data_IF_944823154683
#
_entry.id   IF_944823154683
#
_cell.length_a   1.000
_cell.length_b   1.000
_cell.length_c   1.000
_cell.angle_alpha   90.00
_cell.angle_beta   90.00
_cell.angle_gamma   90.00
#
_symmetry.space_group_name_H-M   'P 1'
#
loop_
_entity.id
_entity.type
_entity.pdbx_description
1 polymer ?
#
# COMPACT_ATOMS: atom_id res chain seq x y z
N UNK A 1 -43.65 -8.34 33.51
CA UNK A 1 -43.12 -8.84 32.36
C UNK A 1 -42.68 -7.28 31.40
N UNK A 2 -41.90 -6.80 31.25
CA UNK A 2 -40.67 -8.12 30.57
C UNK A 2 -39.04 -6.93 31.36
N UNK A 3 -38.18 -8.25 31.59
CA UNK A 3 -37.17 -8.23 32.12
C UNK A 3 -36.03 -8.45 30.41
N UNK A 4 -35.15 -7.45 30.47
CA UNK A 4 -34.23 -8.08 29.51
C UNK A 4 -33.46 -7.02 28.55
N UNK A 5 -32.25 -6.07 29.07
CA UNK A 5 -31.33 -6.22 29.65
C UNK A 5 -30.46 -6.59 28.16
N UNK A 6 -29.34 -5.46 27.56
CA UNK A 6 -28.34 -5.81 26.52
C UNK A 6 -27.20 -4.97 26.72
N UNK A 7 -26.08 -5.34 27.65
CA UNK A 7 -24.71 -4.55 27.53
C UNK A 7 -24.01 -4.68 26.00
N UNK A 8 -23.36 -3.45 26.01
CA UNK A 8 -21.89 -3.73 25.34
C UNK A 8 -21.93 -2.21 24.61
N UNK A 9 -21.11 -1.97 25.66
CA UNK A 9 -19.65 -2.00 26.53
C UNK A 9 -18.66 -2.15 24.85
N UNK A 10 -17.36 -1.48 25.62
CA UNK A 10 -16.09 -1.40 24.56
C UNK A 10 -16.16 -0.31 23.48
N UNK A 11 -15.07 1.08 23.44
CA UNK A 11 -13.79 0.74 23.88
C UNK A 11 -13.05 0.80 22.41
N UNK A 12 -12.67 2.02 21.78
CA UNK A 12 -11.32 2.20 21.78
C UNK A 12 -10.65 3.66 20.77
N UNK A 13 -10.26 4.84 21.43
CA UNK A 13 -9.37 5.77 21.58
C UNK A 13 -8.01 4.79 21.24
N UNK A 14 -7.68 5.34 19.77
CA UNK A 14 -6.12 5.67 19.52
C UNK A 14 -6.09 6.07 18.14
N UNK A 15 -5.90 7.47 17.85
CA UNK A 15 -4.37 7.93 17.26
C UNK A 15 -3.46 7.32 16.40
N UNK A 16 -4.14 8.11 15.11
CA UNK A 16 -2.81 7.69 14.17
C UNK A 16 -3.15 8.79 13.19
N UNK A 17 -2.49 9.78 13.68
CA UNK A 17 -1.87 10.93 13.60
C UNK A 17 -0.47 10.73 13.95
N UNK A 18 0.37 10.04 12.46
CA UNK A 18 1.80 10.02 12.57
C UNK A 18 2.36 11.14 12.34
N UNK A 19 2.56 12.27 13.10
CA UNK A 19 2.91 13.65 13.59
C UNK A 19 4.32 12.87 12.90
N UNK A 20 4.28 13.98 11.67
CA UNK A 20 5.63 13.88 10.87
C UNK A 20 6.42 14.97 11.40
N UNK A 21 7.10 14.11 12.60
CA UNK A 21 8.39 14.77 12.95
C UNK A 21 9.58 14.62 11.99
N UNK A 22 9.57 15.52 11.07
CA UNK A 22 10.45 15.63 10.26
C UNK A 22 12.21 16.10 10.88
N UNK A 23 12.41 14.64 10.88
CA UNK A 23 13.59 14.71 11.58
C UNK A 23 14.63 15.28 10.98
N UNK A 24 15.51 16.27 10.46
CA UNK A 24 16.06 16.54 10.09
C UNK A 24 17.35 16.00 9.98
N UNK A 25 18.11 15.13 8.99
CA UNK A 25 19.28 14.24 8.91
C UNK A 25 19.31 12.95 9.30
N UNK A 26 18.07 12.23 9.11
CA UNK A 26 18.02 10.80 9.02
C UNK A 26 18.80 10.43 7.44
N UNK A 27 19.85 10.18 6.86
CA UNK A 27 20.29 10.45 5.48
C UNK A 27 19.46 8.97 4.81
N UNK A 28 18.84 9.02 3.80
CA UNK A 28 17.88 8.34 3.22
C UNK A 28 18.90 7.53 2.57
N UNK A 29 19.04 5.86 2.29
CA UNK A 29 20.11 4.57 2.23
C UNK A 29 19.36 4.46 0.88
N UNK A 30 20.20 4.89 0.00
CA UNK A 30 19.79 4.56 -1.38
C UNK A 30 20.51 3.01 -2.00
N UNK A 31 19.02 2.78 -2.45
CA UNK A 31 19.09 1.82 -3.08
C UNK A 31 20.42 1.85 -5.08
N UNK A 32 20.96 0.60 -5.06
CA UNK A 32 22.08 0.45 -5.80
C UNK A 32 21.35 0.83 -7.07
N UNK A 33 20.16 0.47 -7.80
CA UNK A 33 19.28 1.33 -8.52
C UNK A 33 18.08 1.86 -8.29
N UNK A 34 17.78 1.95 -9.05
CA UNK A 34 15.94 2.88 -9.10
C UNK A 34 15.14 1.73 -9.38
N UNK A 35 13.79 1.43 -8.97
CA UNK A 35 12.67 0.21 -8.91
C UNK A 35 11.76 1.25 -9.77
N UNK A 36 10.93 0.64 -10.64
CA UNK A 36 9.50 1.07 -10.93
C UNK A 36 8.54 0.14 -10.35
N UNK A 37 7.45 0.47 -9.53
CA UNK A 37 6.65 0.02 -8.99
C UNK A 37 5.19 0.00 -10.13
N UNK A 38 4.90 -1.24 -10.27
CA UNK A 38 3.72 -1.29 -11.22
C UNK A 38 2.56 -2.06 -10.81
N UNK A 39 1.13 -1.24 -11.47
CA UNK A 39 -0.44 -2.29 -10.56
C UNK A 39 -0.17 -2.52 -12.05
N UNK A 40 -0.91 -3.93 -12.29
CA UNK A 40 -2.17 -4.29 -13.26
C UNK A 40 -3.58 -4.55 -12.91
N UNK A 41 -4.21 -3.02 -13.33
CA UNK A 41 -5.33 -3.40 -13.22
C UNK A 41 -6.04 -4.39 -13.96
N UNK A 42 -7.03 -5.16 -13.40
CA UNK A 42 -8.07 -6.05 -13.96
C UNK A 42 -8.93 -5.58 -14.74
N UNK A 43 -8.73 -5.30 -16.56
CA UNK A 43 -9.40 -4.89 -17.28
C UNK A 43 -9.63 -5.93 -18.24
N UNK A 44 -10.37 -6.59 -18.63
CA UNK A 44 -10.62 -7.32 -19.77
C UNK A 44 -10.68 -6.81 -21.12
N UNK A 45 -11.12 -5.36 -21.39
CA UNK A 45 -11.55 -4.68 -22.21
C UNK A 45 -10.58 -4.05 -22.96
N UNK A 46 -9.02 -3.93 -22.49
CA UNK A 46 -7.99 -3.32 -22.23
C UNK A 46 -7.24 -4.32 -22.63
N UNK A 47 -6.01 -3.67 -23.42
CA UNK A 47 -4.85 -4.95 -24.16
C UNK A 47 -4.09 -4.51 -22.65
N UNK A 48 -3.14 -6.11 -22.23
CA UNK A 48 -2.55 -6.08 -21.11
C UNK A 48 -1.13 -5.03 -20.92
N UNK A 49 -0.98 -4.11 -22.09
CA UNK A 49 0.19 -3.32 -21.75
C UNK A 49 -0.39 -1.86 -21.27
N UNK A 50 -2.05 -1.78 -21.70
CA UNK A 50 -2.46 -0.24 -21.14
C UNK A 50 -2.85 -0.69 -20.16
N UNK A 51 -3.44 -2.15 -19.53
CA UNK A 51 -3.59 -2.43 -18.49
C UNK A 51 -2.40 -2.48 -17.30
N UNK A 52 -1.29 -2.19 -17.14
CA UNK A 52 -0.42 -2.00 -16.51
C UNK A 52 0.08 -0.37 -16.24
N UNK A 53 0.04 0.15 -15.02
CA UNK A 53 -0.17 1.42 -14.05
C UNK A 53 1.42 1.30 -13.65
N UNK A 54 1.70 2.36 -14.08
CA UNK A 54 2.80 2.91 -12.94
C UNK A 54 2.71 3.65 -12.12
N UNK A 55 3.01 3.12 -10.63
CA UNK A 55 2.78 3.44 -9.53
C UNK A 55 3.88 4.86 -8.96
N UNK A 56 4.83 4.23 -8.60
CA UNK A 56 6.06 5.63 -8.31
C UNK A 56 7.85 4.30 -8.62
N UNK A 57 8.08 5.49 -8.79
CA UNK A 57 10.10 4.94 -8.81
C UNK A 57 10.74 5.07 -7.53
N UNK A 58 11.59 4.42 -7.20
CA UNK A 58 11.66 3.72 -5.98
C UNK A 58 13.46 3.99 -5.97
N UNK A 59 14.10 5.27 -5.45
CA UNK A 59 15.32 5.17 -5.47
C UNK A 59 16.18 5.28 -3.96
N UNK A 60 15.23 4.84 -3.08
CA UNK A 60 16.07 4.88 -1.35
C UNK A 60 15.12 3.80 -0.90
N UNK A 61 15.64 3.05 0.05
CA UNK A 61 14.90 2.00 1.33
C UNK A 61 13.48 2.69 1.99
N UNK A 62 13.67 3.63 2.64
CA UNK A 62 12.62 4.33 2.64
C UNK A 62 11.48 4.60 2.14
N UNK A 63 11.90 5.26 1.39
CA UNK A 63 10.72 4.91 0.24
C UNK A 63 9.78 4.21 -0.45
N UNK A 64 10.91 2.96 -0.23
CA UNK A 64 10.26 1.29 -0.91
C UNK A 64 8.93 1.16 0.48
N UNK A 65 9.53 1.11 1.30
CA UNK A 65 8.70 0.87 2.92
C UNK A 65 7.75 1.55 2.70
N UNK A 66 7.66 3.25 2.86
CA UNK A 66 6.46 3.70 2.80
C UNK A 66 5.46 3.61 1.59
N UNK A 67 5.97 3.13 0.50
CA UNK A 67 4.99 2.74 -0.18
C UNK A 67 4.54 1.48 -0.27
N UNK A 68 5.29 0.15 0.13
CA UNK A 68 5.06 -0.82 0.70
C UNK A 68 3.67 -0.90 1.84
N UNK A 69 3.57 -0.11 2.63
CA UNK A 69 2.92 -0.22 3.60
C UNK A 69 1.91 0.46 3.75
N UNK A 70 1.36 1.57 2.65
CA UNK A 70 0.08 1.66 1.93
C UNK A 70 -0.62 1.11 0.87
N UNK A 71 0.60 0.00 0.51
CA UNK A 71 -0.25 -1.08 -0.52
C UNK A 71 -1.17 -1.82 -0.01
N UNK A 72 -2.36 -2.37 -0.44
CA UNK A 72 -2.36 -3.41 -0.21
C UNK A 72 -2.03 -4.63 -0.10
N UNK A 73 -2.38 -5.15 0.79
CA UNK A 73 -1.66 -6.87 0.72
C UNK A 73 -2.51 -7.62 -0.39
N UNK A 74 -0.68 -8.61 -0.66
CA UNK A 74 -1.42 -9.39 -1.74
C UNK A 74 -2.56 -10.06 -1.75
N UNK A 75 -2.72 -10.77 -0.45
CA UNK A 75 -4.04 -11.82 -0.29
C UNK A 75 -5.59 -11.13 -0.54
N UNK A 76 -5.16 -9.40 -0.11
CA UNK A 76 -6.49 -8.68 -0.54
C UNK A 76 -6.55 -8.46 -1.99
N UNK A 77 -5.77 -8.17 -2.29
CA UNK A 77 -5.82 -8.19 -3.83
C UNK A 77 -6.71 -9.38 -4.71
N UNK A 78 -6.38 -10.26 -3.99
CA UNK A 78 -7.09 -11.47 -4.66
C UNK A 78 -8.63 -11.63 -4.46
N UNK A 79 -8.93 -11.22 -3.38
CA UNK A 79 -10.58 -11.28 -2.99
C UNK A 79 -11.05 -10.09 -3.17
N UNK A 80 -10.57 -9.01 -3.83
CA UNK A 80 -11.13 -7.47 -4.15
C UNK A 80 -10.96 -7.27 -5.60
N UNK A 81 -10.25 -7.85 -6.16
CA UNK A 81 -10.03 -7.33 -7.53
C UNK A 81 -9.38 -8.80 -8.15
N UNK A 82 -10.13 -9.29 -8.69
CA UNK A 82 -9.38 -10.92 -9.51
C UNK A 82 -8.52 -10.36 -10.73
N UNK A 83 -7.29 -11.31 -10.34
CA UNK A 83 -6.54 -10.79 -11.77
C UNK A 83 -5.47 -9.79 -11.72
N UNK A 84 -5.40 -8.98 -10.51
CA UNK A 84 -4.90 -7.79 -10.39
C UNK A 84 -3.54 -8.29 -9.90
N UNK A 85 -2.03 -7.65 -10.16
CA UNK A 85 -0.79 -8.15 -9.81
C UNK A 85 -0.04 -6.61 -9.26
N UNK A 86 1.12 -6.98 -8.86
CA UNK A 86 1.72 -5.85 -8.50
C UNK A 86 3.40 -6.58 -9.23
N UNK A 87 3.79 -5.84 -9.71
CA UNK A 87 5.23 -5.67 -10.23
C UNK A 87 6.33 -4.79 -9.62
N UNK A 88 7.84 -5.16 -9.73
CA UNK A 88 8.52 -4.17 -9.06
C UNK A 88 9.92 -4.29 -10.13
N UNK A 89 10.11 -3.73 -10.85
CA UNK A 89 11.17 -3.88 -12.01
C UNK A 89 12.16 -2.53 -11.88
N UNK A 90 13.63 -3.37 -12.08
CA UNK A 90 14.38 -2.39 -11.89
C UNK A 90 14.24 -1.31 -13.36
N UNK A 91 14.14 0.17 -12.89
CA UNK A 91 13.89 1.55 -13.47
C UNK A 91 15.22 1.52 -14.94
N UNK A 92 14.72 1.39 -16.07
CA UNK A 92 15.58 1.56 -17.48
C UNK A 92 15.97 0.06 -18.00
#
# INVERSE_FOLDING_TARGET
MDTTNNSSNQDQKQNNERELVADNANPKSPLEFSWTFWYLKPDKRVVWEKSLIKLIDIGFVEDFWATYNHLALPSRLATAKINSDYYFFRTG
#
